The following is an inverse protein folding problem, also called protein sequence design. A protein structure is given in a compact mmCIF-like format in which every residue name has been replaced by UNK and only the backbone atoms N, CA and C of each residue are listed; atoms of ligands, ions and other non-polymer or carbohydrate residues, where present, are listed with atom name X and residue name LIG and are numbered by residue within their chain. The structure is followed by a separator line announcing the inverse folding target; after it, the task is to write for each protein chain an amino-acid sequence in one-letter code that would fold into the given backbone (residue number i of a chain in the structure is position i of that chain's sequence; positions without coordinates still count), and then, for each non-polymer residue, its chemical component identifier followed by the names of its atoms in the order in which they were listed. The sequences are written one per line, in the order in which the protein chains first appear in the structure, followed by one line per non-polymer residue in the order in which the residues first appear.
data_IF_347231187364
#
_entry.id   IF_347231187364
#
_cell.length_a   1.000
_cell.length_b   1.000
_cell.length_c   1.000
_cell.angle_alpha   90.00
_cell.angle_beta   90.00
_cell.angle_gamma   90.00
#
_symmetry.space_group_name_H-M   'P 1'
#
loop_
_entity.id
_entity.type
_entity.pdbx_description
1 polymer ?
#
# COMPACT_ATOMS: atom_id res chain seq x y z
N UNK A 1 22.96 -9.35 5.25
CA UNK A 1 21.92 -10.26 5.22
C UNK A 1 21.38 -11.46 5.39
N UNK A 2 22.27 -12.37 5.22
CA UNK A 2 22.08 -13.93 5.53
C UNK A 2 21.59 -14.04 7.50
N UNK A 3 22.03 -13.28 8.28
CA UNK A 3 21.48 -13.28 9.50
C UNK A 3 20.30 -12.76 9.68
N UNK A 4 19.52 -11.81 8.92
CA UNK A 4 18.49 -10.63 8.51
C UNK A 4 17.32 -12.26 8.60
N UNK A 5 17.75 -13.10 6.91
CA UNK A 5 16.73 -13.77 6.50
C UNK A 5 16.43 -15.10 7.34
N UNK A 6 17.16 -15.32 8.25
CA UNK A 6 17.13 -16.51 9.33
C UNK A 6 15.69 -15.86 10.30
N UNK A 7 15.54 -14.14 10.43
CA UNK A 7 14.66 -14.23 11.10
C UNK A 7 13.20 -13.87 10.26
N UNK A 8 13.11 -14.03 8.98
CA UNK A 8 12.08 -13.70 8.17
C UNK A 8 10.86 -14.04 9.18
N UNK A 9 10.53 -15.63 9.69
CA UNK A 9 9.11 -16.11 10.05
C UNK A 9 8.88 -14.64 11.29
N UNK A 10 9.80 -14.51 11.73
CA UNK A 10 9.37 -13.50 12.80
C UNK A 10 9.16 -12.45 12.43
N UNK A 11 9.28 -11.79 11.38
CA UNK A 11 9.27 -10.89 10.62
C UNK A 11 7.35 -10.76 9.75
N UNK A 12 7.82 -11.80 9.26
CA UNK A 12 6.19 -12.34 9.48
C UNK A 12 5.34 -12.57 9.88
N UNK A 13 5.30 -12.75 11.08
CA UNK A 13 4.20 -12.90 11.83
C UNK A 13 4.07 -11.23 12.55
N UNK A 14 4.61 -11.00 12.79
CA UNK A 14 4.84 -9.15 12.88
C UNK A 14 3.94 -8.70 12.29
N UNK A 15 4.16 -8.30 10.80
CA UNK A 15 3.49 -8.34 9.28
C UNK A 15 2.15 -8.76 10.02
N UNK A 16 1.84 -9.94 10.29
CA UNK A 16 0.58 -10.81 10.58
C UNK A 16 -0.44 -10.20 11.12
N UNK A 17 -0.08 -9.51 12.76
CA UNK A 17 -0.32 -8.98 13.72
C UNK A 17 -0.29 -7.77 13.37
N UNK A 18 0.07 -7.23 12.97
CA UNK A 18 -0.29 -5.52 12.09
C UNK A 18 -1.33 -5.10 11.43
N UNK A 19 -1.50 -6.64 10.54
CA UNK A 19 -2.67 -6.79 9.21
C UNK A 19 -3.67 -6.95 9.82
N UNK A 20 -3.74 -7.57 10.97
CA UNK A 20 -4.98 -8.03 11.73
C UNK A 20 -5.18 -7.25 12.69
N UNK A 21 -4.57 -6.50 13.05
CA UNK A 21 -4.92 -5.26 13.55
C UNK A 21 -5.37 -4.36 12.77
N UNK A 22 -5.19 -3.90 12.16
CA UNK A 22 -5.63 -2.43 11.06
C UNK A 22 -6.75 -3.54 10.86
N UNK A 23 -6.72 -4.74 10.26
CA UNK A 23 -8.34 -5.02 9.48
C UNK A 23 -9.65 -5.26 10.55
N UNK A 24 -9.39 -5.65 11.63
CA UNK A 24 -10.07 -6.14 12.56
C UNK A 24 -10.64 -4.51 13.36
N UNK A 25 -9.57 -3.55 13.39
CA UNK A 25 -10.12 -2.48 13.83
C UNK A 25 -10.90 -1.73 12.92
N UNK A 26 -10.36 -1.96 11.53
CA UNK A 26 -11.49 -1.18 10.92
C UNK A 26 -12.73 -1.74 10.40
N UNK A 27 -12.92 -3.36 11.03
CA UNK A 27 -14.35 -3.58 10.71
C UNK A 27 -14.76 -3.47 12.12
N UNK A 28 -14.64 -3.42 13.30
CA UNK A 28 -15.14 -3.15 14.77
C UNK A 28 -15.53 -2.03 14.95
N UNK A 29 -14.68 -0.58 14.65
CA UNK A 29 -15.05 0.52 14.68
C UNK A 29 -16.02 1.14 13.16
N UNK A 30 -15.77 1.28 12.04
CA UNK A 30 -15.70 1.26 10.94
C UNK A 30 -16.64 0.83 9.91
N UNK A 31 -17.21 -0.31 10.21
CA UNK A 31 -17.91 -1.32 9.72
C UNK A 31 -17.27 -1.83 8.45
N UNK A 32 -17.73 -2.60 7.33
CA UNK A 32 -17.28 -3.26 6.12
C UNK A 32 -17.78 -1.84 5.23
N UNK A 33 -18.13 -0.94 5.08
CA UNK A 33 -18.24 0.09 4.09
C UNK A 33 -17.07 0.73 4.09
N UNK A 34 -16.05 0.76 5.13
CA UNK A 34 -14.66 1.59 5.53
C UNK A 34 -14.12 0.47 4.03
N UNK A 35 -14.06 -0.54 3.80
CA UNK A 35 -13.39 -1.16 2.72
C UNK A 35 -13.81 -0.11 1.47
N UNK A 36 -14.24 0.80 1.12
CA UNK A 36 -14.42 1.94 0.25
C UNK A 36 -13.63 2.78 -0.18
N UNK A 37 -12.57 2.74 1.20
CA UNK A 37 -11.51 3.70 1.00
C UNK A 37 -10.06 3.13 0.31
N UNK A 38 -9.79 3.16 -0.06
CA UNK A 38 -8.63 2.91 -0.83
C UNK A 38 -6.78 2.14 0.43
N UNK A 39 -7.36 2.82 1.41
CA UNK A 39 -6.15 2.54 2.43
C UNK A 39 -6.46 0.85 3.18
N UNK A 40 -8.04 1.01 3.31
CA UNK A 40 -8.32 -0.29 3.92
C UNK A 40 -8.30 -1.55 3.01
N UNK A 41 -8.56 -1.31 1.92
CA UNK A 41 -8.26 -2.05 0.21
C UNK A 41 -6.92 -2.25 0.79
N UNK A 42 -6.09 -1.30 0.99
CA UNK A 42 -4.23 -1.68 1.00
C UNK A 42 -3.73 -2.69 2.45
N UNK A 43 -4.44 -2.61 3.36
CA UNK A 43 -4.18 -3.09 4.81
C UNK A 43 -4.86 -4.42 4.12
N UNK A 44 -6.35 -4.84 4.14
CA UNK A 44 -6.63 -6.21 3.66
C UNK A 44 -5.37 -6.75 2.76
N UNK A 45 -5.15 -6.45 1.94
CA UNK A 45 -3.97 -7.26 0.55
C UNK A 45 -2.89 -7.13 1.46
N UNK A 46 -2.18 -6.67 2.25
CA UNK A 46 -1.00 -6.63 3.11
C UNK A 46 -1.69 -7.93 4.14
N UNK A 47 -2.42 -7.81 4.87
CA UNK A 47 -2.83 -8.97 5.88
C UNK A 47 -2.89 -10.39 4.98
N UNK A 48 -3.70 -10.37 3.91
CA UNK A 48 -3.76 -11.37 2.51
C UNK A 48 -2.30 -12.23 2.99
N UNK A 49 -1.42 -11.18 2.27
CA UNK A 49 -0.15 -11.20 1.64
C UNK A 49 0.90 -12.56 3.13
N UNK A 50 0.73 -11.85 4.47
CA UNK A 50 1.25 -12.44 5.70
C UNK A 50 0.44 -13.70 6.15
N UNK A 51 -1.01 -13.92 5.55
CA UNK A 51 -1.54 -14.92 5.88
C UNK A 51 -0.95 -15.74 4.77
N UNK A 52 -0.67 -15.57 3.41
CA UNK A 52 -0.46 -16.56 2.69
C UNK A 52 1.18 -17.04 2.81
N UNK A 53 2.03 -16.46 3.61
CA UNK A 53 3.14 -16.96 4.36
C UNK A 53 2.89 -17.93 5.56
N UNK A 54 2.21 -17.51 5.98
CA UNK A 54 1.76 -17.98 7.19
C UNK A 54 1.44 -20.04 6.91
N UNK A 55 0.63 -19.61 5.72
CA UNK A 55 0.90 -20.78 4.82
C UNK A 55 1.70 -21.35 3.96
N UNK A 56 2.80 -20.82 4.09
CA UNK A 56 3.70 -21.14 3.42
C UNK A 56 3.50 -21.47 1.55
N UNK A 57 2.84 -20.41 0.99
CA UNK A 57 2.08 -20.57 -0.29
C UNK A 57 3.09 -19.62 -1.31
N UNK A 58 4.18 -19.05 -0.40
CA UNK A 58 4.98 -18.20 -1.10
C UNK A 58 6.08 -18.38 -2.04
N UNK A 59 5.73 -19.53 -2.51
CA UNK A 59 6.65 -20.22 -4.18
C UNK A 59 5.71 -20.00 -5.25
N UNK A 60 4.00 -19.66 -5.05
CA UNK A 60 3.16 -19.73 -6.02
C UNK A 60 3.34 -18.06 -6.86
N UNK A 61 2.98 -18.48 -8.15
CA UNK A 61 3.03 -16.77 -8.68
C UNK A 61 2.23 -15.82 -8.66
N UNK A 62 1.02 -16.92 -7.47
CA UNK A 62 -0.38 -15.64 -7.38
C UNK A 62 0.50 -15.09 -6.11
N UNK A 63 1.24 -15.60 -5.73
CA UNK A 63 2.12 -15.12 -4.23
C UNK A 63 2.92 -13.82 -4.51
N UNK A 64 3.83 -14.12 -5.17
CA UNK A 64 4.64 -12.67 -6.30
C UNK A 64 3.80 -11.80 -6.87
N UNK A 65 3.06 -12.26 -7.26
CA UNK A 65 2.03 -11.21 -8.21
C UNK A 65 0.93 -10.28 -7.24
N UNK A 66 0.54 -11.05 -5.76
CA UNK A 66 -0.42 -10.24 -4.89
C UNK A 66 0.70 -9.42 -4.10
N UNK A 67 1.69 -10.14 -3.97
CA UNK A 67 2.66 -9.18 -2.89
C UNK A 67 3.42 -7.82 -3.59
N UNK A 68 3.36 -7.88 -4.89
CA UNK A 68 3.91 -7.05 -5.83
C UNK A 68 2.65 -5.73 -6.12
N UNK A 69 1.47 -6.47 -5.89
CA UNK A 69 -0.10 -5.47 -6.10
C UNK A 69 0.31 -4.44 -4.91
N UNK A 70 0.42 -5.77 -3.94
CA UNK A 70 -0.02 -4.89 -1.97
C UNK A 70 1.92 -3.91 -1.96
N UNK A 71 2.37 -4.20 -2.72
CA UNK A 71 3.42 -3.43 -2.37
C UNK A 71 3.46 -1.84 -3.02
N UNK A 72 2.85 -2.08 -4.53
CA UNK A 72 2.62 -0.86 -4.82
C UNK A 72 1.57 -0.06 -3.99
N UNK A 73 0.40 -0.74 -3.37
CA UNK A 73 -0.87 0.01 -2.77
C UNK A 73 -0.50 0.29 -1.42
N UNK A 74 0.70 -0.37 -1.01
CA UNK A 74 0.59 -0.19 0.54
C UNK A 74 1.44 1.84 0.16
N UNK A 75 2.57 1.53 -0.95
CA UNK A 75 3.37 2.83 -1.28
C UNK A 75 2.63 3.65 -1.55
N UNK A 76 1.42 3.39 -2.42
CA UNK A 76 0.31 4.94 -2.51
C UNK A 76 -0.29 5.47 -1.68
N UNK A 77 -0.73 4.56 -0.44
CA UNK A 77 -1.29 4.56 1.19
C UNK A 77 -0.13 5.61 1.66
N UNK A 78 0.54 5.35 1.75
CA UNK A 78 1.75 5.96 2.59
C UNK A 78 2.25 7.27 1.76
N UNK A 79 2.69 7.74 0.89
CA UNK A 79 3.02 8.71 0.18
C UNK A 79 1.65 9.68 -0.14
N UNK A 80 0.74 9.07 -0.59
CA UNK A 80 -0.39 10.15 -0.68
C UNK A 80 -1.53 10.63 0.17
N UNK A 81 -0.92 9.85 1.58
CA UNK A 81 -1.51 10.31 2.82
C UNK A 81 -0.42 11.14 3.55
N UNK A 82 0.63 11.21 3.11
CA UNK A 82 1.62 12.20 3.80
C UNK A 82 1.81 13.28 2.75
N UNK A 83 1.48 13.30 1.54
CA UNK A 83 1.85 14.19 0.73
C UNK A 83 0.12 14.62 0.23
N UNK A 84 -1.06 14.62 0.45
CA UNK A 84 -1.87 14.90 -0.26
C UNK A 84 -3.08 15.27 0.72
N UNK A 85 -3.29 14.30 1.43
CA UNK A 85 -4.14 14.01 3.08
C UNK A 85 -3.76 14.91 4.01
N UNK A 86 -2.52 14.77 4.23
CA UNK A 86 -1.97 16.18 5.78
C UNK A 86 -2.40 17.52 5.23
N UNK A 87 -2.70 18.24 4.44
CA UNK A 87 -3.03 19.40 4.25
C UNK A 87 -4.47 19.75 4.06
N UNK A 88 -5.07 18.32 3.77
CA UNK A 88 -7.07 18.67 3.42
C UNK A 88 -7.96 18.45 4.38
N UNK A 89 -7.49 18.47 5.51
CA UNK A 89 -8.00 18.51 7.08
C UNK A 89 -7.80 20.10 7.98
N UNK A 90 -8.68 21.05 7.07
CA UNK A 90 -8.69 22.41 7.46
C UNK A 90 -8.69 22.59 9.32
N UNK A 91 -7.55 22.42 9.30
CA UNK A 91 -7.10 23.26 10.96
C UNK A 91 -5.90 24.15 10.81
N UNK A 92 -5.72 25.18 11.20
CA UNK A 92 -4.87 26.16 10.97
C UNK A 92 -3.95 26.52 11.88
N UNK A 93 -3.96 25.45 12.85
CA UNK A 93 -2.97 25.12 14.15
C UNK A 93 -2.25 23.31 13.61
N UNK A 94 -0.70 23.45 13.55
CA UNK A 94 0.28 22.15 13.79
C UNK A 94 -0.05 21.35 13.61
N UNK A 95 -0.75 20.15 12.18
CA UNK A 95 -1.15 19.09 11.85
C UNK A 95 -0.01 17.76 11.67
N UNK A 96 1.14 18.02 12.27
CA UNK A 96 2.29 17.60 12.11
C UNK A 96 2.21 16.93 14.13
N UNK A 97 1.57 17.39 14.41
CA UNK A 97 1.09 16.77 16.15
C UNK A 97 -0.12 15.98 15.76
N UNK A 98 -0.67 15.85 14.94
CA UNK A 98 -2.35 14.58 14.88
C UNK A 98 -1.75 13.67 14.30
N UNK A 99 -1.19 13.33 13.59
CA UNK A 99 -0.57 12.00 12.67
C UNK A 99 0.53 11.40 13.65
N UNK A 100 1.16 11.91 14.36
CA UNK A 100 1.60 11.34 15.44
C UNK A 100 1.26 11.19 16.96
N UNK A 101 0.16 11.65 16.72
CA UNK A 101 -0.68 11.58 17.77
C UNK A 101 -1.22 10.28 18.48
N UNK A 102 0.01 9.72 19.48
CA UNK A 102 -0.27 8.25 19.74
C UNK A 102 -1.94 8.23 19.88
N UNK A 103 -2.44 9.31 20.16
CA UNK A 103 -3.89 8.76 20.67
C UNK A 103 -5.03 8.21 19.43
N UNK A 104 -4.43 8.30 18.35
CA UNK A 104 -4.36 8.06 16.43
C UNK A 104 -4.04 7.10 16.24
N UNK A 105 -3.86 5.82 16.73
CA UNK A 105 -2.90 4.68 16.52
C UNK A 105 -3.00 4.10 15.42
N UNK A 106 -4.42 3.74 15.00
CA UNK A 106 -5.10 3.25 13.79
C UNK A 106 -4.48 4.22 12.52
N UNK A 107 -4.54 5.31 12.78
CA UNK A 107 -3.95 6.25 11.57
C UNK A 107 -2.73 5.79 11.21
N UNK A 108 -1.42 5.81 12.25
CA UNK A 108 -0.13 5.67 12.32
C UNK A 108 0.05 4.49 12.17
N UNK A 109 -0.64 3.20 12.22
CA UNK A 109 -0.71 1.76 11.75
C UNK A 109 -0.94 1.80 10.41
N UNK A 110 -2.16 2.12 9.85
CA UNK A 110 -2.54 2.25 8.24
C UNK A 110 -1.95 2.96 7.47
N UNK A 111 -1.39 3.87 7.73
CA UNK A 111 -1.06 4.79 6.64
C UNK A 111 0.84 5.20 6.79
N UNK A 112 1.72 4.60 7.81
CA UNK A 112 2.67 4.88 8.08
C UNK A 112 3.58 3.14 8.53
N UNK A 113 2.90 3.12 9.26
CA UNK A 113 3.46 1.78 10.09
C UNK A 113 3.50 0.84 8.92
N UNK A 114 2.12 0.12 8.40
CA UNK A 114 1.99 -0.75 7.40
C UNK A 114 3.00 -0.62 6.03
N UNK A 115 3.04 1.00 5.69
CA UNK A 115 3.04 0.93 4.35
C UNK A 115 4.98 0.67 4.40
N UNK A 116 5.27 1.45 5.35
CA UNK A 116 6.98 1.54 5.30
C UNK A 116 7.33 -0.11 5.71
N UNK A 117 6.60 -0.94 6.93
CA UNK A 117 6.74 -2.17 6.76
C UNK A 117 6.69 -3.16 5.75
N UNK A 118 5.47 -2.82 5.25
CA UNK A 118 5.51 -3.82 4.13
C UNK A 118 6.86 -3.90 3.03
N UNK A 119 6.85 -2.46 2.36
CA UNK A 119 8.23 -1.95 1.67
C UNK A 119 9.45 -2.23 2.14
N UNK A 120 9.81 -2.28 3.63
CA UNK A 120 11.32 -3.03 4.11
C UNK A 120 11.00 -4.58 3.70
N UNK A 121 10.04 -5.16 4.80
CA UNK A 121 10.03 -6.46 4.16
C UNK A 121 10.09 -7.44 2.80
N UNK A 122 9.10 -6.91 2.21
CA UNK A 122 9.17 -7.15 0.34
C UNK A 122 10.54 -7.07 -0.08
N UNK A 123 11.48 -5.72 0.26
CA UNK A 123 13.00 -5.99 -0.59
C UNK A 123 13.47 -6.74 0.20
N UNK A 124 13.16 -6.94 1.09
CA UNK A 124 14.57 -7.98 2.36
C UNK A 124 14.16 -9.47 2.37
N UNK A 125 12.90 -9.51 1.68
CA UNK A 125 12.49 -11.30 2.19
C UNK A 125 11.92 -11.81 1.36
N UNK A 126 11.35 -10.78 0.15
CA UNK A 126 10.05 -11.43 -1.33
C UNK A 126 11.70 -10.90 -2.87
N UNK A 127 11.71 -12.29 -2.78
CA UNK A 127 12.38 -12.72 -3.77
C UNK A 127 11.80 -12.75 -5.09
N UNK A 128 11.41 -11.61 -5.90
CA UNK A 128 10.23 -11.99 -7.00
C UNK A 128 11.68 -11.90 -8.37
N UNK A 129 10.87 -12.37 -9.76
CA UNK A 129 11.72 -12.39 -10.53
C UNK A 129 10.82 -11.53 -11.03
N UNK A 130 10.28 -10.38 -11.17
CA UNK A 130 9.33 -9.30 -11.31
C UNK A 130 10.37 -8.28 -12.48
N UNK A 131 9.87 -8.41 -13.75
CA UNK A 131 10.98 -7.51 -14.63
C UNK A 131 10.39 -6.57 -14.52
N UNK A 132 11.03 -5.09 -15.04
CA UNK A 132 10.51 -3.60 -15.23
C UNK A 132 9.43 -3.43 -16.12
N UNK A 133 9.19 -4.72 -16.85
CA UNK A 133 8.01 -4.75 -17.75
C UNK A 133 7.05 -5.37 -17.19
N UNK A 134 7.06 -5.82 -15.99
CA UNK A 134 5.41 -6.60 -15.00
C UNK A 134 5.24 -5.18 -14.35
N UNK A 135 5.65 -3.56 -14.08
CA UNK A 135 5.30 -3.05 -13.77
C UNK A 135 3.83 -2.72 -13.64
N UNK A 136 2.96 -2.86 -14.53
CA UNK A 136 1.78 -2.73 -15.13
C UNK A 136 0.82 -3.30 -14.14
N UNK A 137 1.59 -4.62 -13.31
CA UNK A 137 0.64 -5.64 -12.54
C UNK A 137 0.51 -4.64 -11.60
N UNK A 138 1.20 -3.67 -10.87
CA UNK A 138 1.45 -3.19 -9.73
C UNK A 138 0.18 -1.88 -9.62
N UNK A 139 0.19 -1.92 -10.83
CA UNK A 139 -1.23 -0.80 -11.36
C UNK A 139 -2.67 -1.19 -11.10
N UNK A 140 -2.91 -2.59 -11.54
CA UNK A 140 -4.27 -3.48 -11.40
C UNK A 140 -4.87 -2.66 -9.87
N UNK A 141 -4.52 -2.67 -8.90
CA UNK A 141 -5.66 -2.59 -7.91
C UNK A 141 -5.83 -0.62 -7.58
N UNK A 142 -4.95 0.31 -8.04
CA UNK A 142 -5.20 1.47 -7.98
C UNK A 142 -6.22 2.09 -8.97
N UNK A 143 -5.60 1.00 -10.56
CA UNK A 143 -6.71 1.61 -11.70
C UNK A 143 -8.02 1.16 -11.15
N UNK A 144 -8.50 -0.05 -10.93
CA UNK A 144 -9.51 -1.05 -10.68
C UNK A 144 -10.37 -0.13 -9.50
N UNK A 145 -9.84 0.50 -8.24
CA UNK A 145 -10.45 1.58 -7.18
C UNK A 145 -10.49 2.85 -7.99
N UNK A 146 -9.94 3.63 -9.06
CA UNK A 146 -10.48 4.60 -9.16
C UNK A 146 -11.13 4.29 -10.68
N UNK A 147 -11.28 3.44 -11.18
CA UNK A 147 -12.67 3.19 -11.78
C UNK A 147 -13.98 3.29 -11.09
N UNK A 148 -13.82 2.17 -10.33
CA UNK A 148 -15.08 1.82 -9.59
C UNK A 148 -15.38 2.98 -8.63
N UNK A 149 -14.73 3.86 -8.09
CA UNK A 149 -15.18 5.42 -7.28
C UNK A 149 -15.94 6.12 -8.65
N UNK A 150 -14.89 6.29 -9.96
CA UNK A 150 -15.67 7.32 -10.64
C UNK A 150 -16.79 6.65 -11.24
N UNK A 151 -17.01 5.18 -10.65
CA UNK A 151 -18.58 4.59 -11.99
C UNK A 151 -19.60 5.03 -10.57
N UNK A 152 -19.26 4.60 -9.26
CA UNK A 152 -20.32 4.21 -8.30
C UNK A 152 -20.45 5.48 -7.29
N UNK A 153 -19.55 6.10 -7.10
CA UNK A 153 -19.72 7.34 -5.95
C UNK A 153 -20.52 8.42 -6.79
N UNK A 154 -20.87 8.54 -7.99
CA UNK A 154 -22.01 9.49 -8.18
C UNK A 154 -23.57 8.85 -8.16
N UNK A 155 -23.37 7.42 -8.36
CA UNK A 155 -24.91 6.56 -8.19
C UNK A 155 -24.79 6.72 -6.42
N UNK A 156 -23.60 6.95 -5.79
CA UNK A 156 -24.00 6.61 -3.99
C UNK A 156 -24.35 7.98 -3.28
N UNK A 157 -23.43 9.16 -4.09
CA UNK A 157 -23.62 10.08 -3.49
C UNK A 157 -22.12 9.86 -1.95
N UNK A 158 -21.16 9.41 -2.56
CA UNK A 158 -20.08 8.79 -1.42
C UNK A 158 -18.99 9.17 -2.34
N UNK A 159 -18.06 9.84 -1.72
CA UNK A 159 -16.97 9.94 -2.28
C UNK A 159 -15.92 9.67 -1.25
N UNK A 160 -15.07 8.58 -1.16
CA UNK A 160 -13.76 8.18 -0.13
C UNK A 160 -12.69 9.42 0.06
N UNK A 161 -12.48 10.21 -1.07
CA UNK A 161 -11.58 11.43 -0.76
C UNK A 161 -11.92 12.78 -1.51
N UNK A 162 -12.19 14.27 -0.74
CA UNK A 162 -12.37 15.03 -1.83
C UNK A 162 -11.81 15.40 -3.10
N UNK A 163 -10.49 14.96 -3.56
CA UNK A 163 -9.96 14.95 -4.50
C UNK A 163 -10.43 14.18 -5.40
N UNK A 164 -11.10 12.91 -5.14
CA UNK A 164 -11.96 12.40 -6.23
C UNK A 164 -13.68 12.58 -6.04
N UNK A 165 -14.08 13.68 -5.47
CA UNK A 165 -15.18 14.27 -5.01
C UNK A 165 -15.77 14.78 -6.27
N UNK A 166 -16.41 14.36 -7.46
CA UNK A 166 -16.40 14.63 -8.71
C UNK A 166 -17.43 16.14 -8.91
N UNK A 167 -18.75 15.91 -7.43
CA UNK A 167 -19.20 16.94 -7.15
C UNK A 167 -18.59 18.56 -6.69
N UNK A 168 -17.87 18.36 -5.84
CA UNK A 168 -17.18 19.28 -5.74
C UNK A 168 -16.00 19.67 -7.04
N UNK A 169 -15.07 18.59 -7.83
CA UNK A 169 -13.77 19.06 -8.59
C UNK A 169 -14.48 19.14 -9.95
N UNK A 170 -15.50 18.81 -9.86
CA UNK A 170 -15.82 18.15 -11.59
C UNK A 170 -15.23 17.05 -11.98
N UNK A 171 -15.63 16.52 -13.42
CA UNK A 171 -14.99 15.40 -13.46
C UNK A 171 -13.59 15.41 -14.48
N UNK A 172 -13.62 16.44 -14.83
CA UNK A 172 -12.20 17.05 -15.13
C UNK A 172 -11.24 17.08 -14.62
N UNK A 173 -11.51 17.82 -13.04
CA UNK A 173 -10.26 18.54 -12.06
C UNK A 173 -10.23 17.14 -11.41
N UNK A 174 -10.87 15.65 -11.59
CA UNK A 174 -10.54 14.77 -10.56
C UNK A 174 -9.55 14.30 -11.75
N UNK A 175 -9.40 14.10 -13.02
CA UNK A 175 -8.76 13.88 -13.65
C UNK A 175 -7.60 14.51 -13.92
N UNK A 176 -7.49 15.79 -13.74
CA UNK A 176 -6.23 16.30 -13.92
C UNK A 176 -5.76 16.20 -12.80
N UNK A 177 -6.12 16.03 -11.44
CA UNK A 177 -5.49 15.71 -10.30
C UNK A 177 -4.94 14.26 -10.12
N UNK A 178 -5.79 13.30 -10.56
CA UNK A 178 -5.25 11.60 -10.51
C UNK A 178 -4.08 11.20 -11.76
N UNK A 179 -4.40 12.22 -13.04
CA UNK A 179 -3.52 11.68 -13.88
C UNK A 179 -2.33 12.29 -14.06
N UNK A 180 -2.34 13.68 -13.73
CA UNK A 180 -1.14 15.00 -13.64
C UNK A 180 -0.51 14.90 -12.45
N UNK A 181 -1.04 14.70 -11.30
CA UNK A 181 -0.26 14.80 -10.17
C UNK A 181 0.28 13.39 -9.54
N UNK A 182 -1.37 12.42 -9.41
CA UNK A 182 -1.19 10.72 -8.79
C UNK A 182 -0.23 10.05 -9.42
N UNK A 183 -0.76 9.83 -10.51
CA UNK A 183 -0.19 8.88 -11.58
C UNK A 183 1.48 9.27 -11.78
N UNK A 184 2.23 10.65 -12.21
CA UNK A 184 3.64 10.57 -12.42
C UNK A 184 3.75 10.35 -10.88
N UNK A 185 3.55 10.45 -10.07
CA UNK A 185 4.20 10.50 -8.85
C UNK A 185 4.25 8.79 -7.96
N UNK A 186 3.58 8.68 -8.30
CA UNK A 186 3.21 6.54 -8.39
C UNK A 186 3.94 6.11 -9.16
N UNK A 187 4.01 6.89 -10.55
CA UNK A 187 5.02 5.90 -11.39
C UNK A 187 5.97 6.17 -10.94
N UNK A 188 6.94 7.58 -10.96
CA UNK A 188 8.33 6.93 -10.37
C UNK A 188 8.74 6.81 -9.00
N UNK A 189 7.90 6.35 -8.27
CA UNK A 189 8.17 5.76 -7.00
C UNK A 189 8.00 4.26 -7.12
N UNK A 190 6.98 4.14 -7.91
CA UNK A 190 7.25 2.46 -8.32
C UNK A 190 8.54 1.47 -9.40
N UNK A 191 8.86 3.03 -10.22
CA UNK A 191 10.42 2.96 -11.10
C UNK A 191 11.35 3.02 -9.68
N UNK A 192 11.81 3.52 -9.02
CA UNK A 192 12.56 3.35 -8.02
C UNK A 192 12.63 2.17 -7.12
N UNK A 193 11.33 1.91 -6.84
CA UNK A 193 11.32 0.58 -6.03
C UNK A 193 11.65 -0.69 -7.11
N UNK A 194 11.13 -0.88 -7.95
CA UNK A 194 11.16 -2.12 -9.14
C UNK A 194 13.24 -1.59 -9.28
N UNK A 195 13.19 -0.78 -9.24
CA UNK A 195 15.34 -0.74 -10.18
C UNK A 195 15.51 -1.12 -8.40
N UNK A 196 15.21 -1.00 -7.50
CA UNK A 196 15.94 -0.52 -5.98
C UNK A 196 16.02 -2.45 -5.66
N UNK A 197 14.56 -2.71 -6.18
CA UNK A 197 14.41 -4.24 -5.58
C UNK A 197 15.24 -4.94 -6.65
N UNK A 198 15.60 -4.92 -8.05
CA UNK A 198 15.98 -5.38 -9.03
C UNK A 198 17.60 -5.79 -8.65
N UNK A 199 18.75 -4.45 -8.06
CA UNK A 199 19.76 -4.64 -8.00
C UNK A 199 19.78 -5.46 -6.62
N UNK A 200 18.80 -5.64 -5.77
CA UNK A 200 18.95 -5.66 -4.40
C UNK A 200 18.94 -7.47 -4.71
N UNK A 201 17.77 -7.94 -5.27
CA UNK A 201 17.42 -9.51 -5.63
C UNK A 201 18.68 -10.12 -6.23
N UNK A 202 19.13 -9.38 -7.59
CA UNK A 202 20.37 -10.04 -7.85
C UNK A 202 21.70 -10.05 -6.80
N UNK A 203 21.59 -8.95 -5.80
CA UNK A 203 22.86 -9.37 -4.82
C UNK A 203 23.27 -10.54 -3.89
N UNK A 204 21.82 -10.34 -3.29
CA UNK A 204 20.69 -11.66 -2.66
C UNK A 204 20.74 -12.80 -3.23
N UNK A 205 20.21 -12.93 -4.42
CA UNK A 205 20.73 -14.36 -4.97
C UNK A 205 22.24 -14.58 -5.26
N UNK A 206 23.04 -14.26 -5.50
CA UNK A 206 24.51 -14.66 -5.81
C UNK A 206 25.19 -14.79 -4.26
N UNK A 207 24.64 -14.58 -2.96
CA UNK A 207 25.01 -14.48 -1.32
C UNK A 207 24.48 -15.68 -0.64
N UNK A 208 23.29 -15.61 -1.98
CA UNK A 208 22.54 -17.29 -1.34
C UNK A 208 23.06 -18.62 -2.08
N UNK A 209 23.58 -18.59 -3.49
CA UNK A 209 23.78 -20.03 -4.24
C UNK A 209 25.58 -19.47 -3.76
N UNK A 210 26.14 -18.74 -3.08
CA UNK A 210 27.95 -19.07 -2.99
C UNK A 210 28.10 -20.13 -1.54
N UNK A 211 27.01 -20.29 -1.01
CA UNK A 211 27.11 -21.32 0.01
C UNK A 211 26.30 -22.74 -0.32
#
# INVERSE_FOLDING_TARGET
MKNLYKYKNIFALIGLIFGSIAVVNTIAYQGVQAFRYFTNQSNLLFLIVFILLYFKLEERISFKIISFITLISMSITGVVFHLLLTDSVGSTDGLIRSIYDLNNWQNLVTHTINPLYFLIFYTIFIIDDLKIKDFWIGIIHPLAYFILILALSPLTNFYPYPFLDVSLNGLAGVLKMTLLVMLPLIVVFILVLTTANYYLNKKLIVYIKED
#
